data_IF_115531523051
#
_entry.id   IF_115531523051
#
_cell.length_a   1.000
_cell.length_b   1.000
_cell.length_c   1.000
_cell.angle_alpha   90.00
_cell.angle_beta   90.00
_cell.angle_gamma   90.00
#
_symmetry.space_group_name_H-M   'P 1'
#
loop_
_entity.id
_entity.type
_entity.pdbx_description
1 polymer ?
#
# COMPACT_ATOMS: atom_id res chain seq x y z
N UNK A 1 1.23 -21.52 -7.13
CA UNK A 1 0.70 -19.92 -7.18
C UNK A 1 1.88 -19.07 -6.61
N UNK A 2 2.31 -17.96 -7.15
CA UNK A 2 3.52 -17.69 -6.58
C UNK A 2 2.72 -16.82 -5.76
N UNK A 3 3.47 -16.68 -4.11
CA UNK A 3 2.71 -15.41 -3.39
C UNK A 3 3.73 -14.59 -3.80
N UNK A 4 3.27 -13.93 -4.41
CA UNK A 4 3.87 -12.55 -5.17
C UNK A 4 4.27 -11.82 -3.59
N UNK A 5 5.23 -11.43 -2.84
CA UNK A 5 5.73 -11.30 -1.72
C UNK A 5 4.99 -10.64 -0.85
N UNK A 6 4.28 -10.59 -0.28
CA UNK A 6 3.52 -10.00 0.76
C UNK A 6 4.71 -9.16 1.51
N UNK A 7 5.25 -8.03 1.79
CA UNK A 7 6.00 -7.30 2.64
C UNK A 7 5.11 -7.36 3.84
N UNK A 8 5.25 -8.31 4.89
CA UNK A 8 4.43 -8.68 5.94
C UNK A 8 6.35 -8.10 6.48
N UNK A 9 6.16 -7.16 8.53
CA UNK A 9 6.92 -7.57 8.94
C UNK A 9 8.03 -8.59 9.03
N UNK A 10 7.49 -9.93 9.13
CA UNK A 10 8.34 -11.25 8.97
C UNK A 10 8.85 -11.09 8.08
N UNK A 11 8.98 -11.30 6.72
CA UNK A 11 9.76 -11.40 5.30
C UNK A 11 10.62 -10.02 5.23
N UNK A 12 10.83 -8.94 5.64
CA UNK A 12 11.63 -7.99 5.18
C UNK A 12 12.21 -7.81 6.58
N UNK A 13 11.91 -8.37 7.67
CA UNK A 13 12.31 -8.11 8.84
C UNK A 13 12.61 -6.13 9.77
N UNK A 14 11.47 -5.78 8.71
CA UNK A 14 10.81 -4.39 8.84
C UNK A 14 11.39 -3.68 9.78
N UNK A 15 11.43 -4.34 11.26
CA UNK A 15 12.22 -3.85 12.66
C UNK A 15 13.68 -3.62 12.37
N UNK A 16 14.46 -3.84 11.50
CA UNK A 16 15.76 -3.59 11.43
C UNK A 16 15.83 -2.15 10.67
N UNK A 17 14.84 -1.88 9.95
CA UNK A 17 15.02 -0.36 9.85
C UNK A 17 14.56 0.74 10.21
N UNK A 18 14.72 2.31 9.80
CA UNK A 18 15.10 3.35 10.86
C UNK A 18 13.82 3.80 9.84
N UNK A 19 12.44 4.76 11.05
CA UNK A 19 11.48 4.81 10.92
C UNK A 19 12.04 6.19 10.02
N UNK A 20 10.88 7.02 8.62
CA UNK A 20 10.81 7.49 7.82
C UNK A 20 9.58 8.40 8.75
N UNK A 21 10.26 9.94 9.33
CA UNK A 21 8.95 10.75 10.30
C UNK A 21 8.15 12.03 9.85
N UNK A 22 9.10 12.68 9.13
CA UNK A 22 9.11 13.83 8.02
C UNK A 22 8.81 13.73 6.98
N UNK A 23 7.89 14.62 6.38
CA UNK A 23 7.27 14.63 5.13
C UNK A 23 8.14 15.94 4.40
N UNK A 24 8.76 16.28 5.15
CA UNK A 24 9.91 17.32 4.69
C UNK A 24 11.73 16.86 3.98
N UNK A 25 11.25 16.85 2.96
CA UNK A 25 12.57 16.00 2.02
C UNK A 25 14.13 16.44 2.02
N UNK A 26 14.07 17.51 2.02
CA UNK A 26 15.20 18.65 2.03
C UNK A 26 15.19 19.94 3.33
N UNK A 27 16.26 20.05 3.68
CA UNK A 27 16.19 20.97 4.89
C UNK A 27 16.67 22.57 4.18
N UNK A 28 17.97 22.66 3.10
CA UNK A 28 18.24 23.47 1.81
C UNK A 28 18.04 22.91 0.83
N UNK A 29 18.78 23.73 0.14
CA UNK A 29 19.15 22.94 -1.46
C UNK A 29 19.74 21.48 -1.79
N UNK A 30 20.03 21.11 -1.12
CA UNK A 30 20.97 19.77 -1.56
C UNK A 30 20.66 18.93 -0.50
N UNK A 31 20.71 19.52 0.51
CA UNK A 31 20.65 18.64 1.84
C UNK A 31 19.48 18.03 2.19
N UNK A 32 19.24 16.70 2.22
CA UNK A 32 18.02 15.60 2.77
C UNK A 32 17.64 15.94 4.15
N UNK A 33 16.68 16.17 4.53
CA UNK A 33 16.24 16.27 5.72
C UNK A 33 16.44 14.71 6.70
N UNK A 34 17.18 14.91 7.91
CA UNK A 34 18.10 13.85 8.33
C UNK A 34 17.01 12.42 8.88
N UNK A 35 15.28 12.76 8.82
CA UNK A 35 14.63 12.11 9.21
C UNK A 35 13.68 12.15 8.53
N UNK A 36 13.87 12.57 7.08
CA UNK A 36 13.09 12.91 5.85
C UNK A 36 13.09 11.28 5.23
N UNK A 37 12.80 11.24 3.56
CA UNK A 37 12.57 10.42 2.72
C UNK A 37 13.30 10.17 1.92
N UNK A 38 15.03 10.77 1.74
CA UNK A 38 16.03 11.08 1.07
C UNK A 38 17.28 10.70 2.30
N UNK A 39 16.92 10.59 3.73
CA UNK A 39 17.64 11.01 4.72
C UNK A 39 19.06 10.35 4.31
N UNK A 40 20.51 10.51 4.61
CA UNK A 40 21.80 9.73 4.84
C UNK A 40 21.88 8.68 6.18
N UNK A 41 21.13 8.99 6.96
CA UNK A 41 20.95 8.11 8.40
C UNK A 41 19.90 6.92 8.02
N UNK A 42 18.99 7.18 7.19
CA UNK A 42 18.32 6.09 7.22
C UNK A 42 18.67 5.35 5.78
N UNK A 43 18.97 5.63 4.92
CA UNK A 43 18.86 5.35 3.54
C UNK A 43 20.85 5.40 3.18
N UNK A 44 21.43 5.54 4.15
CA UNK A 44 23.32 5.18 4.17
C UNK A 44 23.43 6.21 2.71
N UNK A 45 24.55 6.58 3.10
CA UNK A 45 25.64 7.70 2.54
C UNK A 45 26.05 7.53 1.01
N UNK A 46 26.70 6.11 1.17
CA UNK A 46 27.51 5.34 -0.15
C UNK A 46 26.50 4.99 -1.12
N UNK A 47 26.39 4.71 -2.73
CA UNK A 47 25.75 4.35 -3.29
C UNK A 47 25.21 2.74 -3.15
N UNK A 48 25.94 1.71 -2.75
CA UNK A 48 25.54 0.34 -1.83
C UNK A 48 24.40 0.61 -1.38
N UNK A 49 24.57 1.24 0.09
CA UNK A 49 23.66 1.55 1.09
C UNK A 49 22.63 1.91 0.47
N UNK A 50 22.51 3.07 -0.08
CA UNK A 50 21.46 3.34 -0.75
C UNK A 50 20.39 2.64 -2.07
N UNK A 51 21.01 1.43 -2.44
CA UNK A 51 20.37 0.37 -3.17
C UNK A 51 19.92 -0.50 -2.06
N UNK A 52 20.56 -0.99 -0.85
CA UNK A 52 20.07 -1.85 0.25
C UNK A 52 19.11 -1.36 1.12
N UNK A 53 19.32 -0.18 1.86
CA UNK A 53 18.89 -0.06 2.58
C UNK A 53 17.28 0.77 3.02
N UNK A 54 16.19 -0.46 3.08
CA UNK A 54 14.72 0.64 3.49
C UNK A 54 14.99 1.52 4.45
N UNK A 55 14.04 1.97 4.45
CA UNK A 55 13.47 2.69 5.91
C UNK A 55 11.61 2.15 5.92
N UNK A 56 11.06 2.62 6.83
CA UNK A 56 9.51 2.42 7.19
C UNK A 56 8.84 3.70 7.41
N UNK A 57 7.60 3.89 7.27
CA UNK A 57 6.74 4.89 8.00
C UNK A 57 5.51 3.82 9.35
N UNK A 58 5.76 4.52 10.15
CA UNK A 58 5.31 4.10 11.41
C UNK A 58 3.54 4.60 11.33
N UNK A 59 2.97 3.45 11.16
CA UNK A 59 1.36 3.92 10.95
C UNK A 59 0.82 4.68 11.99
N UNK A 60 0.96 4.01 13.36
CA UNK A 60 0.69 4.25 14.52
C UNK A 60 -0.89 3.47 15.04
N UNK A 61 -1.11 2.81 13.83
CA UNK A 61 -2.53 1.96 13.87
C UNK A 61 -2.27 1.15 12.74
N UNK A 62 -3.41 -0.09 12.88
CA UNK A 62 -3.26 -0.99 12.36
C UNK A 62 -4.05 -0.69 11.15
N UNK A 63 -3.52 -0.98 10.08
CA UNK A 63 -4.36 -0.91 8.39
C UNK A 63 -3.95 -2.53 7.59
N UNK A 64 -5.00 -2.37 7.04
CA UNK A 64 -4.58 -3.43 5.87
C UNK A 64 -3.53 -3.31 5.12
N UNK A 65 -3.03 -4.71 4.91
CA UNK A 65 -1.88 -4.27 4.12
C UNK A 65 -2.18 -4.63 2.79
N UNK A 66 -2.10 -3.44 1.92
CA UNK A 66 -2.42 -3.22 0.25
C UNK A 66 -3.27 -4.30 -0.54
N UNK A 67 -2.45 -5.33 -0.85
CA UNK A 67 -2.56 -6.57 -1.15
C UNK A 67 -3.72 -7.20 -1.28
N UNK A 68 -4.03 -7.32 0.31
CA UNK A 68 -5.18 -7.75 0.99
C UNK A 68 -6.28 -7.06 1.05
N UNK A 69 -6.00 -5.78 1.17
CA UNK A 69 -7.11 -4.88 0.83
C UNK A 69 -7.71 -4.63 -0.46
N UNK A 70 -7.29 -4.84 -1.67
CA UNK A 70 -7.46 -4.69 -2.86
C UNK A 70 -8.42 -6.15 -3.07
N UNK A 71 -7.55 -7.61 -2.48
CA UNK A 71 -8.30 -8.70 -2.96
C UNK A 71 -9.80 -8.73 -1.71
N UNK A 72 -9.91 -7.80 -1.04
CA UNK A 72 -11.23 -7.32 0.13
C UNK A 72 -11.93 -7.15 -0.95
N UNK A 73 -11.91 -6.14 -1.60
CA UNK A 73 -12.21 -5.28 -2.32
C UNK A 73 -13.01 -5.58 -3.36
N UNK A 74 -11.67 -6.60 -3.88
CA UNK A 74 -12.79 -7.58 -5.38
C UNK A 74 -13.89 -8.74 -4.75
N UNK A 75 -13.52 -9.73 -3.60
CA UNK A 75 -14.16 -10.20 -2.96
C UNK A 75 -15.74 -10.01 -2.45
N UNK A 76 -15.75 -8.78 -1.73
CA UNK A 76 -17.02 -7.88 -0.97
C UNK A 76 -16.67 -6.76 -2.04
N UNK A 77 -17.79 -6.00 -2.67
CA UNK A 77 -18.27 -5.12 -3.52
C UNK A 77 -18.37 -3.94 -3.12
N UNK A 78 -18.42 -4.18 -1.72
CA UNK A 78 -18.94 -2.88 -0.87
C UNK A 78 -17.89 -2.79 0.02
N UNK A 79 -16.92 -2.86 0.43
CA UNK A 79 -15.82 -2.91 0.98
C UNK A 79 -15.23 -1.46 1.07
N UNK A 80 -14.56 -1.44 -0.28
CA UNK A 80 -14.22 0.16 -0.60
C UNK A 80 -15.29 1.51 0.18
N UNK A 81 -16.68 1.20 0.09
CA UNK A 81 -17.90 1.65 0.44
C UNK A 81 -17.79 2.51 1.71
N UNK A 82 -17.75 1.28 2.22
CA UNK A 82 -17.53 0.66 3.56
C UNK A 82 -16.50 1.77 4.49
N UNK A 83 -14.97 1.51 3.52
CA UNK A 83 -13.96 2.00 4.58
C UNK A 83 -13.65 3.39 4.49
N UNK A 84 -14.62 4.36 3.19
CA UNK A 84 -14.76 5.21 2.86
C UNK A 84 -15.81 6.34 3.98
N UNK A 85 -16.29 5.37 4.62
CA UNK A 85 -17.02 6.15 5.40
C UNK A 85 -18.35 6.31 5.40
N UNK A 86 -18.83 5.88 4.17
CA UNK A 86 -20.35 6.10 3.22
C UNK A 86 -20.94 5.24 3.70
N UNK A 87 -21.94 5.63 4.05
CA UNK A 87 -23.36 5.00 4.63
C UNK A 87 -22.94 4.17 5.85
N UNK A 88 -24.46 3.25 6.38
CA UNK A 88 -23.89 2.81 7.14
C UNK A 88 -24.10 1.54 6.98
N UNK A 89 -23.36 0.01 7.96
CA UNK A 89 -23.29 -0.89 7.54
C UNK A 89 -23.72 -1.99 8.17
N UNK A 90 -23.98 -3.13 8.14
CA UNK A 90 -24.04 -4.81 8.91
C UNK A 90 -23.41 -5.75 7.82
N UNK A 91 -22.89 -7.00 8.65
CA UNK A 91 -22.34 -7.91 8.36
C UNK A 91 -23.65 -8.75 8.65
N UNK A 92 -24.42 -9.24 7.42
CA UNK A 92 -25.72 -10.25 7.14
C UNK A 92 -24.74 -11.60 7.94
N UNK A 93 -25.92 -12.57 8.46
CA UNK A 93 -25.98 -14.58 8.57
C UNK A 93 -24.69 -14.94 7.79
N UNK A 94 -24.70 -14.50 6.00
CA UNK A 94 -23.71 -14.84 5.18
C UNK A 94 -22.63 -14.25 5.14
N UNK A 95 -22.22 -13.28 6.20
CA UNK A 95 -20.64 -12.72 6.50
C UNK A 95 -20.55 -11.70 4.83
N UNK A 96 -21.28 -11.13 4.33
CA UNK A 96 -21.50 -9.96 3.54
C UNK A 96 -22.12 -9.32 3.91
N UNK A 97 -21.25 -7.91 3.34
CA UNK A 97 -22.05 -6.74 4.10
C UNK A 97 -23.32 -5.97 3.38
N UNK A 98 -24.08 -5.98 4.06
CA UNK A 98 -24.92 -5.17 3.56
C UNK A 98 -25.18 -4.01 4.11
N UNK A 99 -26.13 -2.84 3.09
CA UNK A 99 -25.83 -1.36 3.69
C UNK A 99 -27.38 -1.50 4.48
N UNK A 100 -27.32 0.08 5.78
CA UNK A 100 -28.38 -0.23 6.55
C UNK A 100 -29.11 0.90 6.42
N UNK A 101 -30.01 1.41 7.23
CA UNK A 101 -30.99 3.04 6.95
C UNK A 101 -31.40 2.91 8.13
N UNK A 102 -31.55 4.09 8.61
CA UNK A 102 -32.11 4.30 10.00
C UNK A 102 -33.44 3.57 10.37
N UNK A 103 -34.32 3.23 9.23
CA UNK A 103 -35.25 2.70 9.69
C UNK A 103 -35.32 0.47 10.09
N UNK A 104 -34.21 0.68 9.76
CA UNK A 104 -33.81 -0.83 10.18
C UNK A 104 -33.39 -0.57 11.40
N UNK A 105 -33.53 -2.13 12.57
CA UNK A 105 -33.64 -2.32 13.92
C UNK A 105 -32.34 -2.21 14.29
N UNK A 106 -31.61 -2.65 13.46
CA UNK A 106 -29.87 -2.81 13.64
C UNK A 106 -29.32 -1.60 12.96
N UNK A 107 -29.89 -0.66 13.34
CA UNK A 107 -29.04 0.59 12.51
C UNK A 107 -28.22 0.87 13.57
N UNK A 108 -27.00 1.22 13.39
CA UNK A 108 -25.60 1.83 14.33
C UNK A 108 -25.20 2.91 13.35
N UNK A 109 -25.01 4.38 13.77
CA UNK A 109 -24.27 4.98 12.50
C UNK A 109 -22.89 5.18 13.03
N UNK A 110 -22.06 4.13 13.87
CA UNK A 110 -20.54 4.21 13.89
C UNK A 110 -20.34 2.70 13.15
N UNK A 111 -21.26 2.01 12.36
CA UNK A 111 -21.27 0.66 11.58
C UNK A 111 -20.94 1.65 10.30
N UNK A 112 -19.59 1.73 10.55
CA UNK A 112 -18.67 2.76 9.06
C UNK A 112 -17.20 3.20 9.37
N UNK A 113 -16.86 3.27 8.10
CA UNK A 113 -15.26 3.46 8.16
C UNK A 113 -13.98 2.46 8.17
N UNK A 114 -12.90 2.82 7.87
CA UNK A 114 -11.97 1.44 8.05
C UNK A 114 -11.82 0.98 9.16
N UNK A 115 -11.74 1.98 10.00
CA UNK A 115 -11.83 1.08 11.85
C UNK A 115 -13.23 0.01 11.75
N UNK A 116 -14.01 0.52 11.50
CA UNK A 116 -15.32 -0.66 11.75
C UNK A 116 -14.75 -2.17 10.64
N UNK A 117 -14.88 -2.00 9.45
CA UNK A 117 -14.39 -2.62 8.92
C UNK A 117 -13.09 -3.39 9.43
N UNK A 118 -11.76 -3.07 9.86
CA UNK A 118 -11.26 -3.64 10.15
C UNK A 118 -11.28 -4.77 11.73
N UNK A 119 -12.24 -3.91 12.62
CA UNK A 119 -12.46 -4.84 13.67
C UNK A 119 -13.67 -6.19 13.57
N UNK A 120 -14.41 -5.84 12.40
CA UNK A 120 -15.53 -7.07 11.84
C UNK A 120 -14.38 -7.31 10.85
N UNK A 121 -13.43 -7.74 10.07
CA UNK A 121 -13.40 -8.46 9.44
C UNK A 121 -13.21 -9.89 9.25
N UNK A 122 -12.82 -10.68 10.80
CA UNK A 122 -12.96 -11.91 11.28
C UNK A 122 -14.85 -12.49 11.23
N UNK A 123 -15.81 -11.48 11.13
CA UNK A 123 -17.17 -11.98 10.25
C UNK A 123 -17.77 -12.12 8.94
N UNK A 124 -16.51 -11.89 8.34
CA UNK A 124 -16.70 -11.95 6.68
C UNK A 124 -16.34 -13.28 5.96
N UNK A 125 -17.34 -13.71 5.44
CA UNK A 125 -17.33 -14.90 4.79
C UNK A 125 -17.17 -14.68 3.23
N UNK A 126 -16.18 -15.51 2.77
CA UNK A 126 -15.81 -15.77 1.51
C UNK A 126 -16.18 -16.92 0.53
N UNK A 127 -16.77 -17.04 -0.08
CA UNK A 127 -18.02 -18.20 -1.12
C UNK A 127 -16.87 -18.48 -2.54
N UNK A 128 -16.55 -19.63 -2.56
CA UNK A 128 -16.30 -20.09 -4.01
C UNK A 128 -17.15 -19.93 -5.37
N UNK A 129 -16.70 -19.43 -6.25
CA UNK A 129 -17.64 -19.41 -7.34
C UNK A 129 -17.32 -20.08 -8.28
N UNK A 130 -17.73 -20.20 -9.72
CA UNK A 130 -17.51 -20.54 -10.79
C UNK A 130 -16.36 -20.29 -11.66
N UNK A 131 -15.36 -19.00 -10.74
CA UNK A 131 -14.51 -18.46 -11.50
C UNK A 131 -12.95 -18.71 -11.04
N UNK A 132 -12.02 -19.27 -11.43
CA UNK A 132 -10.75 -19.74 -11.32
C UNK A 132 -10.21 -18.59 -10.38
N UNK A 133 -10.33 -17.36 -10.90
CA UNK A 133 -9.70 -16.34 -10.43
C UNK A 133 -10.32 -15.72 -9.06
N UNK A 134 -11.43 -16.04 -8.87
CA UNK A 134 -12.11 -15.62 -7.67
C UNK A 134 -11.61 -16.36 -7.07
N UNK A 135 -12.16 -18.14 -7.16
CA UNK A 135 -11.29 -18.67 -5.92
C UNK A 135 -9.91 -18.50 -5.51
N UNK A 136 -9.14 -18.29 -6.59
CA UNK A 136 -7.44 -17.96 -5.98
C UNK A 136 -7.34 -16.99 -5.43
N UNK A 137 -8.20 -15.97 -5.06
CA UNK A 137 -8.23 -14.89 -4.27
C UNK A 137 -9.18 -15.15 -2.75
N UNK A 138 -10.03 -16.09 -2.94
CA UNK A 138 -10.63 -16.55 -1.36
C UNK A 138 -9.49 -16.97 -0.92
N UNK A 139 -9.36 -18.45 -1.68
CA UNK A 139 -7.81 -19.47 -1.25
C UNK A 139 -6.83 -18.97 -0.41
N UNK A 140 -6.36 -17.41 -1.32
CA UNK A 140 -5.57 -16.55 -0.82
C UNK A 140 -6.04 -15.97 0.77
N UNK A 141 -7.06 -15.22 0.44
CA UNK A 141 -7.41 -14.41 1.78
C UNK A 141 -7.74 -15.10 3.10
N UNK A 142 -8.59 -16.85 2.83
CA UNK A 142 -8.63 -17.50 3.75
C UNK A 142 -7.42 -18.20 4.32
N UNK A 143 -6.28 -18.11 3.64
CA UNK A 143 -4.92 -18.71 4.18
C UNK A 143 -4.14 -17.94 4.85
N UNK A 144 -4.23 -16.54 4.69
CA UNK A 144 -3.92 -15.18 5.24
C UNK A 144 -3.67 -15.48 7.04
N UNK A 145 -2.42 -15.28 7.72
CA UNK A 145 -2.22 -15.36 9.05
C UNK A 145 -2.84 -13.84 9.68
N UNK A 146 -3.28 -13.51 10.41
CA UNK A 146 -3.57 -12.37 11.00
C UNK A 146 -2.48 -11.22 11.06
N UNK A 147 -1.08 -11.30 11.26
CA UNK A 147 -0.24 -10.49 11.18
C UNK A 147 0.44 -10.45 9.39
N UNK A 148 -0.12 -11.28 8.46
CA UNK A 148 -0.22 -11.09 6.73
C UNK A 148 -1.12 -10.06 6.46
N UNK A 149 -2.87 -10.52 7.11
CA UNK A 149 -3.74 -9.39 6.57
C UNK A 149 -3.48 -7.96 6.87
N UNK A 150 -2.61 -7.63 8.46
CA UNK A 150 -2.83 -6.48 9.46
C UNK A 150 -1.54 -6.23 9.18
N UNK A 151 -1.03 -4.54 8.70
CA UNK A 151 0.31 -4.18 9.61
C UNK A 151 0.36 -2.88 9.99
N UNK A 152 1.28 -2.38 10.35
CA UNK A 152 1.45 -1.16 11.59
C UNK A 152 2.84 -0.70 10.81
N UNK A 153 3.26 -0.93 9.81
CA UNK A 153 4.36 -0.30 9.58
C UNK A 153 4.46 -0.43 7.98
N UNK A 154 4.57 0.56 7.55
CA UNK A 154 4.66 0.39 5.61
C UNK A 154 6.11 0.78 5.57
N UNK A 155 6.77 0.18 4.35
CA UNK A 155 8.05 -0.14 4.24
C UNK A 155 8.49 1.23 3.43
N UNK A 156 9.55 1.95 2.91
CA UNK A 156 9.86 2.60 2.14
C UNK A 156 11.45 2.10 1.22
N UNK A 157 10.54 2.12 0.19
CA UNK A 157 11.98 1.31 -0.88
C UNK A 157 13.20 1.98 -0.61
N UNK A 158 14.51 1.74 -0.89
CA UNK A 158 15.88 1.95 -1.00
C UNK A 158 15.75 3.33 -2.14
N UNK A 159 16.55 4.43 -1.51
CA UNK A 159 16.73 5.59 -2.55
C UNK A 159 17.06 5.82 -3.34
N UNK A 160 17.74 4.75 -4.26
CA UNK A 160 18.33 4.56 -5.42
C UNK A 160 17.09 3.82 -6.58
N UNK A 161 16.17 3.56 -6.05
CA UNK A 161 14.91 3.48 -7.37
C UNK A 161 14.12 4.84 -7.28
N UNK A 162 13.93 6.07 -6.70
CA UNK A 162 13.18 6.83 -6.42
C UNK A 162 14.11 8.22 -6.37
N UNK A 163 15.55 7.68 -7.20
CA UNK A 163 16.20 8.92 -6.29
C UNK A 163 15.99 10.11 -7.15
N UNK A 164 16.31 11.48 -6.59
CA UNK A 164 15.71 12.91 -6.94
C UNK A 164 17.06 12.93 -8.20
N UNK A 165 16.41 13.78 -9.15
CA UNK A 165 17.36 14.34 -10.24
C UNK A 165 17.29 15.56 -10.33
N UNK A 166 18.41 16.30 -9.96
CA UNK A 166 18.53 17.89 -9.99
C UNK A 166 19.96 18.28 -11.20
N UNK A 167 19.07 19.47 -11.68
CA UNK A 167 19.59 19.89 -13.29
C UNK A 167 19.48 21.44 -12.74
N UNK A 168 20.52 22.01 -12.41
CA UNK A 168 20.38 23.23 -12.02
C UNK A 168 19.79 23.39 -10.48
N UNK A 169 18.74 24.62 -11.29
CA UNK A 169 17.65 25.01 -10.43
C UNK A 169 16.46 24.13 -10.32
N UNK A 170 16.55 22.76 -11.47
CA UNK A 170 14.73 21.95 -11.45
C UNK A 170 15.36 20.43 -10.50
N UNK A 171 14.55 20.52 -9.95
CA UNK A 171 14.45 19.21 -8.89
C UNK A 171 13.21 18.24 -9.65
N UNK A 172 13.81 17.36 -10.20
CA UNK A 172 12.82 16.12 -10.72
C UNK A 172 12.82 15.38 -9.75
N UNK A 173 11.77 15.00 -9.08
CA UNK A 173 11.09 14.23 -8.22
C UNK A 173 10.33 13.26 -8.51
N UNK A 174 10.53 12.17 -8.48
CA UNK A 174 10.12 10.80 -9.03
C UNK A 174 7.95 10.80 -8.00
N UNK A 175 7.49 10.60 -8.56
CA UNK A 175 5.78 10.41 -8.53
C UNK A 175 5.93 10.07 -6.91
N UNK A 176 6.52 8.83 -6.91
CA UNK A 176 6.59 8.13 -5.61
C UNK A 176 6.91 8.64 -4.37
N UNK A 177 7.82 9.20 -4.40
CA UNK A 177 7.77 10.48 -3.39
C UNK A 177 6.84 10.93 -2.95
N UNK A 178 6.23 12.01 -3.68
CA UNK A 178 4.86 12.57 -3.49
C UNK A 178 3.82 11.90 -2.66
N UNK A 179 3.91 10.36 -3.30
CA UNK A 179 2.83 9.65 -2.64
C UNK A 179 3.17 9.22 -1.29
N UNK A 180 4.73 8.94 -1.08
CA UNK A 180 5.13 8.75 0.41
C UNK A 180 4.87 9.75 1.21
N UNK A 181 5.56 10.84 0.81
CA UNK A 181 4.84 12.33 1.54
C UNK A 181 3.88 12.30 2.05
N UNK A 182 2.49 12.38 1.27
CA UNK A 182 0.95 11.98 1.32
C UNK A 182 1.10 11.23 2.70
N UNK A 183 1.14 9.62 2.39
CA UNK A 183 1.16 9.02 3.58
C UNK A 183 2.01 9.53 4.97
N UNK A 184 3.27 10.43 5.21
CA UNK A 184 3.48 11.16 6.03
C UNK A 184 2.53 11.64 6.79
N UNK A 185 2.39 12.88 5.87
CA UNK A 185 1.56 13.90 5.72
C UNK A 185 0.11 13.49 6.85
N UNK A 186 -0.35 12.62 6.26
CA UNK A 186 -2.10 12.09 6.73
C UNK A 186 -1.52 11.38 8.22
N UNK A 187 -0.51 10.39 8.29
CA UNK A 187 -0.26 9.55 9.54
C UNK A 187 0.09 10.54 10.56
N UNK A 188 0.65 11.95 10.47
CA UNK A 188 1.01 12.88 11.18
C UNK A 188 -0.15 13.65 11.40
N UNK A 189 -0.90 13.52 11.10
CA UNK A 189 -2.07 14.26 11.30
C UNK A 189 -2.75 13.57 12.01
N UNK A 190 -3.05 12.04 11.58
CA UNK A 190 -3.72 11.26 12.78
C UNK A 190 -3.07 11.48 14.33
N UNK A 191 -2.59 12.05 14.69
CA UNK A 191 -1.64 11.96 15.73
C UNK A 191 -1.92 13.47 16.58
N UNK A 192 -2.72 14.07 15.76
CA UNK A 192 -3.37 15.68 16.20
C UNK A 192 -4.59 15.28 17.50
N UNK A 193 -4.95 15.83 18.18
CA UNK A 193 -6.46 15.66 18.97
C UNK A 193 -7.59 16.41 18.31
N UNK A 194 -7.41 16.80 17.78
CA UNK A 194 -8.48 17.48 17.08
C UNK A 194 -9.29 17.24 16.03
N UNK A 195 -8.67 15.73 15.63
CA UNK A 195 -9.29 15.30 14.28
C UNK A 195 -10.99 14.43 14.45
N UNK A 196 -11.24 14.55 15.61
CA UNK A 196 -12.56 14.08 15.75
C UNK A 196 -13.34 13.03 14.57
N UNK A 197 -14.55 13.46 13.97
CA UNK A 197 -14.84 12.74 12.80
C UNK A 197 -14.10 12.42 11.44
N UNK A 198 -13.10 13.48 11.80
CA UNK A 198 -11.78 13.49 10.21
C UNK A 198 -11.35 12.27 10.58
N UNK A 199 -11.04 11.45 11.10
CA UNK A 199 -10.29 10.00 11.19
C UNK A 199 -10.57 9.06 10.22
N UNK A 200 -11.72 8.71 10.27
CA UNK A 200 -12.19 7.49 9.29
C UNK A 200 -11.47 8.01 7.96
N UNK A 201 -12.13 9.37 7.52
CA UNK A 201 -11.71 9.93 6.37
C UNK A 201 -10.05 10.02 5.82
N UNK A 202 -9.50 10.52 6.89
CA UNK A 202 -7.78 10.64 6.72
C UNK A 202 -7.54 8.82 6.67
N UNK A 203 -8.18 7.96 7.74
CA UNK A 203 -7.32 6.58 7.47
C UNK A 203 -8.19 5.75 6.46
N UNK A 204 -8.62 6.43 5.77
CA UNK A 204 -9.26 5.70 4.28
C UNK A 204 -8.16 6.28 3.19
N UNK A 205 -8.15 7.27 3.36
CA UNK A 205 -7.15 8.51 2.24
C UNK A 205 -5.16 7.28 2.96
N UNK A 206 -5.27 7.13 3.81
CA UNK A 206 -3.76 6.51 3.80
C UNK A 206 -3.50 5.34 3.58
N UNK A 207 -4.57 4.19 3.90
CA UNK A 207 -5.06 3.23 2.74
C UNK A 207 -4.96 2.88 1.34
N UNK A 208 -5.62 4.19 0.81
CA UNK A 208 -5.75 3.93 -0.53
C UNK A 208 -4.54 4.51 -1.07
N UNK A 209 -3.40 5.25 -0.58
CA UNK A 209 -2.44 6.08 -1.04
C UNK A 209 -1.12 4.89 -0.50
N UNK A 210 -1.40 3.61 0.10
CA UNK A 210 -0.50 2.88 -0.12
C UNK A 210 -1.09 1.89 -0.77
N UNK A 211 -2.32 1.64 -1.38
CA UNK A 211 -2.90 0.75 -2.53
C UNK A 211 -2.08 1.05 -3.75
N UNK A 212 -2.22 2.30 -3.90
CA UNK A 212 -1.40 3.20 -5.16
C UNK A 212 -0.02 3.19 -5.35
N UNK A 213 0.73 3.06 -4.03
CA UNK A 213 1.70 3.01 -4.02
C UNK A 213 2.79 1.64 -4.16
N UNK A 214 1.92 0.60 -4.26
CA UNK A 214 1.94 -0.68 -4.21
C UNK A 214 1.53 -1.02 -5.89
N UNK A 215 0.30 -0.68 -6.64
CA UNK A 215 0.09 -0.49 -7.57
C UNK A 215 1.19 0.22 -8.56
N UNK A 216 2.21 1.30 -8.08
CA UNK A 216 2.80 1.70 -9.33
C UNK A 216 4.09 1.15 -9.48
N UNK A 217 4.71 0.26 -7.91
CA UNK A 217 5.55 -0.04 -7.90
C UNK A 217 5.38 -1.93 -8.80
N UNK A 218 3.94 -2.01 -9.07
CA UNK A 218 3.67 -3.47 -9.21
C UNK A 218 3.69 -3.04 -11.29
N UNK A 219 3.42 -1.27 -11.57
CA UNK A 219 3.45 -1.44 -13.03
C UNK A 219 4.98 -0.75 -13.19
N UNK A 220 5.65 -0.91 -12.12
CA UNK A 220 7.52 -0.94 -12.67
C UNK A 220 8.04 -2.26 -13.40
N UNK A 221 7.48 -3.27 -12.60
CA UNK A 221 8.11 -4.65 -12.60
C UNK A 221 7.09 -5.19 -14.15
N UNK A 222 5.53 -4.91 -14.13
CA UNK A 222 5.02 -5.66 -15.05
C UNK A 222 4.26 -4.78 -16.14
N UNK A 223 4.01 -5.55 -17.26
CA UNK A 223 3.32 -4.86 -18.14
C UNK A 223 4.65 -4.38 -19.31
N UNK A 224 3.79 -4.31 -20.65
CA UNK A 224 4.99 -3.82 -22.15
C UNK A 224 5.47 -2.90 -21.72
N UNK A 225 6.23 -1.70 -21.14
CA UNK A 225 6.93 -1.14 -20.10
C UNK A 225 7.78 -1.42 -18.83
N UNK A 226 7.43 -2.73 -18.19
CA UNK A 226 8.05 -2.93 -17.03
C UNK A 226 9.41 -3.59 -17.32
N UNK A 227 9.69 -3.70 -16.20
CA UNK A 227 11.75 -3.92 -16.02
C UNK A 227 11.54 -5.36 -16.66
N UNK A 228 10.51 -6.40 -16.21
CA UNK A 228 10.28 -7.43 -16.60
C UNK A 228 10.35 -7.85 -18.27
N UNK A 229 9.47 -7.03 -18.90
CA UNK A 229 9.46 -7.17 -20.17
C UNK A 229 10.59 -6.77 -21.26
N UNK A 230 10.94 -5.38 -21.00
CA UNK A 230 12.48 -4.75 -21.86
C UNK A 230 13.61 -5.26 -21.29
N UNK A 231 13.90 -5.82 -19.69
CA UNK A 231 15.30 -6.25 -19.34
C UNK A 231 15.45 -7.78 -19.41
N UNK A 232 14.18 -8.60 -19.12
CA UNK A 232 14.28 -10.36 -18.59
C UNK A 232 13.89 -10.63 -20.49
N UNK A 233 12.91 -10.75 -20.91
CA UNK A 233 12.13 -10.93 -21.67
C UNK A 233 12.33 -10.69 -22.89
N UNK A 234 13.19 -8.77 -23.20
CA UNK A 234 13.09 -8.47 -24.52
C UNK A 234 14.78 -8.00 -24.80
N UNK A 235 15.50 -9.17 -23.85
CA UNK A 235 17.16 -9.29 -23.97
C UNK A 235 16.89 -9.99 -25.27
N UNK A 236 17.78 -9.11 -26.22
CA UNK A 236 18.53 -9.59 -27.44
C UNK A 236 19.02 -10.62 -27.30
N UNK A 237 19.10 -12.22 -28.14
CA UNK A 237 19.78 -13.38 -27.95
C UNK A 237 21.09 -12.96 -28.90
N UNK A 238 22.32 -13.39 -28.58
CA UNK A 238 23.23 -13.35 -29.47
C UNK A 238 23.13 -14.83 -31.12
N UNK A 239 23.14 -14.26 -31.70
CA UNK A 239 22.73 -15.23 -32.84
C UNK A 239 21.39 -15.61 -33.35
N UNK A 240 20.80 -14.07 -32.79
CA UNK A 240 19.05 -14.12 -33.65
C UNK A 240 18.92 -13.77 -34.45
N UNK A 241 18.76 -14.02 -35.41
CA UNK A 241 18.04 -13.71 -37.02
C UNK A 241 16.45 -13.24 -36.55
N UNK A 242 15.98 -12.21 -37.59
CA UNK A 242 14.72 -11.65 -37.88
C UNK A 242 14.30 -11.70 -39.36
N UNK A 243 13.55 -12.56 -40.17
CA UNK A 243 13.52 -12.27 -41.53
C UNK A 243 11.74 -11.97 -41.16
N UNK A 244 11.67 -11.24 -42.23
CA UNK A 244 10.25 -10.86 -42.68
C UNK A 244 9.91 -11.43 -43.47
N UNK A 245 8.42 -12.75 -43.21
CA UNK A 245 8.01 -13.30 -44.58
C UNK A 245 7.35 -12.54 -45.33
N UNK A 246 7.36 -12.61 -46.53
CA UNK A 246 7.12 -12.03 -47.55
C UNK A 246 5.97 -13.01 -48.37
#
# INVERSE_FOLDING_TARGET
PMRIGMCTDKTIEINKFKPVTTAIMFEKENIPHPEGLFSYEIFGNTPDERRKLNGYIDLKRTFFHPYVYEVLCMLQSNAATVAAGRNTWRINESGKLEKTTEEDEDYDPESTGLRWLINNFHKLKFEKNNSQTHNDYVDFITNCTEDEIFITKFPVIPVFYRDANFSGHKRDIPILNDMYKKVIQYVNALRAPALGDFSNKTEFVIQDEMVEIRRYGQSLVQGKRGFMKQFVFGKTTAYGARSVIT
#
